data_IF_291739704926
#
_entry.id   IF_291739704926
#
_cell.length_a   1.000
_cell.length_b   1.000
_cell.length_c   1.000
_cell.angle_alpha   90.00
_cell.angle_beta   90.00
_cell.angle_gamma   90.00
#
_symmetry.space_group_name_H-M   'P 1'
#
loop_
_entity.id
_entity.type
_entity.pdbx_description
1 polymer ?
#
# COMPACT_ATOMS: atom_id res chain seq x y z
N UNK A 1 -18.09 20.65 -63.97
CA UNK A 1 -17.77 20.13 -62.71
C UNK A 1 -16.40 20.97 -61.92
N UNK A 2 -16.80 21.77 -60.36
CA UNK A 2 -16.02 22.02 -59.29
C UNK A 2 -14.82 21.47 -59.31
N UNK A 3 -13.63 21.78 -58.97
CA UNK A 3 -12.82 22.22 -57.83
C UNK A 3 -11.90 23.37 -58.21
N UNK A 4 -11.48 24.67 -57.77
CA UNK A 4 -10.37 25.01 -57.29
C UNK A 4 -9.34 24.62 -55.89
N UNK A 5 -8.45 24.46 -56.13
CA UNK A 5 -7.49 23.69 -54.67
C UNK A 5 -6.92 24.99 -54.22
N UNK A 6 -7.34 25.47 -53.00
CA UNK A 6 -6.77 26.19 -52.05
C UNK A 6 -5.83 26.11 -51.01
N UNK A 7 -4.39 26.75 -51.46
CA UNK A 7 -3.76 26.68 -50.54
C UNK A 7 -3.96 27.33 -48.55
N UNK A 8 -4.06 26.84 -47.95
CA UNK A 8 -4.22 27.32 -46.78
C UNK A 8 -2.59 26.69 -45.88
N UNK A 9 -1.84 27.76 -45.18
CA UNK A 9 -1.22 27.54 -44.59
C UNK A 9 -1.61 27.68 -43.07
N UNK A 10 -1.28 26.73 -42.50
CA UNK A 10 -1.56 26.27 -40.75
C UNK A 10 -0.47 26.68 -39.86
N UNK A 11 -0.60 27.52 -39.31
CA UNK A 11 0.54 27.91 -38.27
C UNK A 11 -0.04 26.51 -37.33
N UNK A 12 0.64 26.15 -36.53
CA UNK A 12 0.97 24.97 -35.55
C UNK A 12 0.47 25.71 -34.60
N UNK A 13 -0.73 26.36 -33.70
CA UNK A 13 -0.92 26.53 -32.58
C UNK A 13 -0.38 25.36 -31.22
N UNK A 14 0.39 25.27 -30.21
CA UNK A 14 0.46 24.69 -29.75
C UNK A 14 -0.39 24.79 -28.54
N UNK A 15 -1.38 24.19 -28.34
CA UNK A 15 -2.09 23.67 -27.46
C UNK A 15 -1.47 23.22 -26.10
N UNK A 16 -1.88 24.48 -25.14
CA UNK A 16 -1.43 23.37 -23.96
C UNK A 16 -2.31 22.90 -23.85
N UNK A 17 -1.95 21.19 -23.63
CA UNK A 17 -2.53 20.66 -22.56
C UNK A 17 -2.69 20.60 -20.81
N UNK A 18 -3.72 21.07 -20.47
CA UNK A 18 -4.13 20.87 -19.08
C UNK A 18 -4.57 20.42 -18.87
N UNK A 19 -4.26 19.11 -17.96
CA UNK A 19 -5.38 18.58 -17.14
C UNK A 19 -5.97 19.12 -16.01
N UNK A 20 -7.05 18.32 -15.97
CA UNK A 20 -8.23 19.04 -14.93
C UNK A 20 -8.29 17.88 -13.99
N UNK A 21 -7.86 18.39 -12.57
CA UNK A 21 -8.27 16.82 -11.91
C UNK A 21 -9.29 17.09 -11.26
N UNK A 22 -10.49 16.10 -11.32
CA UNK A 22 -11.50 16.47 -10.48
C UNK A 22 -11.80 15.35 -9.47
N UNK A 23 -11.87 15.70 -8.08
CA UNK A 23 -12.43 14.63 -7.09
C UNK A 23 -13.86 14.41 -7.07
N UNK A 24 -14.43 13.41 -7.72
CA UNK A 24 -15.63 12.61 -7.22
C UNK A 24 -15.93 12.05 -6.11
N UNK A 25 -17.14 12.27 -5.67
CA UNK A 25 -17.42 11.17 -4.53
C UNK A 25 -18.82 10.46 -4.74
N UNK A 26 -18.67 9.13 -4.82
CA UNK A 26 -19.37 8.35 -5.35
C UNK A 26 -20.45 8.49 -4.01
N UNK A 27 -21.50 7.82 -4.34
CA UNK A 27 -22.90 7.41 -3.22
C UNK A 27 -22.35 6.55 -2.25
N UNK A 28 -21.48 6.04 -2.64
CA UNK A 28 -21.18 4.95 -1.22
C UNK A 28 -19.82 6.14 -0.11
N UNK A 29 -19.43 7.27 -0.58
CA UNK A 29 -18.50 7.79 -0.41
C UNK A 29 -16.71 7.10 -0.29
N UNK A 30 -17.14 6.47 -1.49
CA UNK A 30 -15.47 6.62 -1.88
C UNK A 30 -14.71 7.26 -2.82
N UNK A 31 -13.80 7.97 -3.02
CA UNK A 31 -13.12 9.47 -3.80
C UNK A 31 -12.72 8.27 -4.66
N UNK A 32 -13.04 9.05 -5.47
CA UNK A 32 -12.84 8.99 -6.91
C UNK A 32 -12.40 9.96 -7.60
N UNK A 33 -10.97 9.59 -7.99
CA UNK A 33 -10.04 10.88 -8.79
C UNK A 33 -10.52 10.32 -10.18
N UNK A 34 -11.10 11.15 -11.07
CA UNK A 34 -10.95 11.24 -12.58
C UNK A 34 -9.70 12.01 -13.41
N UNK A 35 -8.53 11.78 -14.08
CA UNK A 35 -7.85 11.82 -14.70
C UNK A 35 -8.61 11.63 -16.11
N UNK A 36 -9.11 12.91 -16.80
CA UNK A 36 -9.49 13.39 -17.77
C UNK A 36 -8.28 13.46 -18.98
N UNK A 37 -7.49 12.60 -19.51
CA UNK A 37 -6.58 12.63 -20.34
C UNK A 37 -6.00 11.27 -20.95
N UNK A 38 -6.06 11.04 -22.09
CA UNK A 38 -5.46 9.80 -23.05
C UNK A 38 -5.73 8.79 -22.35
N UNK A 39 -5.59 7.61 -21.67
CA UNK A 39 -5.90 6.57 -21.26
C UNK A 39 -6.53 5.73 -21.52
N UNK A 40 -6.50 4.97 -22.80
CA UNK A 40 -7.81 3.56 -22.83
C UNK A 40 -7.95 2.59 -21.92
N UNK A 41 -7.46 2.58 -20.71
CA UNK A 41 -7.25 1.78 -19.92
C UNK A 41 -7.11 2.27 -18.58
N UNK A 42 -8.40 2.59 -17.57
CA UNK A 42 -8.59 3.01 -16.36
C UNK A 42 -7.66 3.12 -15.30
N UNK A 43 -7.39 1.55 -15.48
CA UNK A 43 -6.57 0.85 -14.10
C UNK A 43 -5.17 1.14 -14.50
N UNK A 44 -4.70 1.17 -16.27
CA UNK A 44 -3.15 2.01 -16.30
C UNK A 44 -3.27 3.11 -15.67
N UNK A 45 -4.03 4.19 -15.94
CA UNK A 45 -3.71 5.73 -15.27
C UNK A 45 -3.45 5.60 -14.18
N UNK A 46 -4.36 4.81 -12.92
CA UNK A 46 -4.47 4.75 -11.52
C UNK A 46 -3.07 4.28 -11.11
N UNK A 47 -2.53 3.67 -12.12
CA UNK A 47 -1.25 2.46 -11.56
C UNK A 47 -0.34 3.81 -11.54
N UNK A 48 0.07 4.30 -13.00
CA UNK A 48 0.87 6.05 -13.01
C UNK A 48 0.67 6.53 -11.90
N UNK A 49 -0.81 7.01 -11.77
CA UNK A 49 -1.07 7.99 -10.90
C UNK A 49 -0.70 7.95 -9.03
N UNK A 50 -0.27 6.35 -9.19
CA UNK A 50 0.09 5.61 -7.47
C UNK A 50 1.47 5.83 -7.76
N UNK A 51 2.00 5.52 -8.76
CA UNK A 51 3.09 5.32 -8.92
C UNK A 51 3.91 6.68 -8.70
N UNK A 52 3.98 7.74 -9.54
CA UNK A 52 3.62 9.18 -8.50
C UNK A 52 4.02 9.66 -7.45
N UNK A 53 3.34 8.78 -6.72
CA UNK A 53 3.24 9.04 -4.96
C UNK A 53 4.37 8.36 -4.41
N UNK A 54 5.43 7.65 -4.77
CA UNK A 54 6.23 6.93 -4.30
C UNK A 54 7.37 8.19 -3.19
N UNK A 55 7.69 9.14 -3.92
CA UNK A 55 7.99 10.75 -3.70
C UNK A 55 7.53 11.36 -2.94
N UNK A 56 5.94 11.58 -2.59
CA UNK A 56 4.79 12.09 -1.85
C UNK A 56 5.16 12.47 0.01
N UNK A 57 5.57 13.54 -0.10
CA UNK A 57 5.97 14.69 1.21
C UNK A 57 4.32 14.73 1.62
N UNK A 58 4.26 14.60 3.30
CA UNK A 58 3.41 14.89 3.85
C UNK A 58 3.83 15.35 5.32
N UNK A 59 3.05 15.98 5.91
CA UNK A 59 3.37 16.65 7.14
C UNK A 59 3.87 15.75 8.62
N UNK A 60 3.39 14.14 7.92
CA UNK A 60 3.21 13.20 8.45
C UNK A 60 4.72 12.46 8.62
N UNK A 61 5.86 13.38 7.70
CA UNK A 61 7.23 12.36 7.08
C UNK A 61 7.96 12.15 8.72
N UNK A 62 7.78 13.03 9.81
CA UNK A 62 8.80 12.99 10.91
C UNK A 62 8.19 12.08 11.73
N UNK A 63 7.13 11.88 12.18
CA UNK A 63 6.38 11.21 12.30
C UNK A 63 6.41 9.34 12.07
N UNK A 64 6.23 9.49 10.59
CA UNK A 64 6.79 7.60 9.95
C UNK A 64 7.81 7.55 10.02
N UNK A 65 9.07 8.63 9.69
CA UNK A 65 10.52 8.26 9.70
C UNK A 65 10.84 7.71 11.26
N UNK A 66 10.33 8.55 12.45
CA UNK A 66 10.44 7.70 13.38
C UNK A 66 9.94 6.42 14.14
N UNK A 67 8.65 6.45 13.66
CA UNK A 67 8.54 4.89 13.98
C UNK A 67 9.04 3.73 12.75
N UNK A 68 9.19 3.98 11.91
CA UNK A 68 9.73 3.05 10.89
C UNK A 68 11.08 2.94 11.23
N UNK A 69 11.92 3.55 12.02
CA UNK A 69 13.01 3.50 12.22
C UNK A 69 13.50 2.92 13.40
N UNK A 70 12.20 3.36 14.04
CA UNK A 70 11.67 2.61 15.73
C UNK A 70 11.81 1.04 15.27
N UNK A 71 10.80 0.93 14.47
CA UNK A 71 10.35 -0.67 13.92
C UNK A 71 10.86 -1.75 12.99
N UNK A 72 12.11 -1.06 13.09
CA UNK A 72 12.71 -1.52 11.53
C UNK A 72 12.01 -2.04 10.36
N UNK A 73 11.07 -0.89 10.12
CA UNK A 73 10.69 -1.14 8.50
C UNK A 73 11.00 0.42 7.58
N UNK A 74 10.85 0.05 6.20
CA UNK A 74 10.86 0.85 5.36
C UNK A 74 10.41 1.98 5.41
N UNK A 75 10.45 2.80 5.66
CA UNK A 75 9.30 4.74 5.97
C UNK A 75 8.55 4.62 4.42
N UNK A 76 9.71 4.16 3.49
CA UNK A 76 8.50 4.09 2.05
C UNK A 76 7.74 3.23 1.77
N UNK A 77 7.66 2.00 2.31
CA UNK A 77 6.72 1.13 2.54
C UNK A 77 5.43 2.01 3.48
N UNK A 78 5.72 2.51 4.37
CA UNK A 78 5.06 3.13 5.45
C UNK A 78 3.90 4.22 4.69
N UNK A 79 5.28 5.05 3.74
CA UNK A 79 4.14 5.71 3.51
C UNK A 79 3.54 5.12 2.52
N UNK A 80 3.94 4.51 1.89
CA UNK A 80 2.99 3.24 0.29
C UNK A 80 1.78 3.05 1.00
N UNK A 81 1.83 2.56 2.38
CA UNK A 81 0.35 2.43 2.77
C UNK A 81 -0.41 2.56 3.26
N UNK A 82 -0.19 4.53 4.40
CA UNK A 82 -0.76 5.57 4.60
C UNK A 82 -1.66 5.97 2.71
N UNK A 83 -0.72 5.69 2.08
CA UNK A 83 -1.22 6.31 0.62
C UNK A 83 -2.39 5.30 0.18
N UNK A 84 -2.13 4.21 0.15
CA UNK A 84 -3.53 2.96 -0.41
C UNK A 84 -4.44 3.55 0.38
N UNK A 85 -3.92 3.47 2.34
CA UNK A 85 -5.72 3.32 2.95
C UNK A 85 -6.23 4.69 3.29
N UNK A 86 -5.57 5.51 3.12
CA UNK A 86 -6.14 7.08 3.54
C UNK A 86 -5.78 7.84 2.61
N UNK A 87 -5.08 7.95 1.68
CA UNK A 87 -4.64 9.12 0.96
C UNK A 87 -3.72 9.92 1.89
N UNK A 88 -3.83 9.99 2.67
CA UNK A 88 -2.79 10.67 4.17
C UNK A 88 -4.64 11.66 4.96
N UNK A 89 -4.98 11.01 4.93
CA UNK A 89 -6.46 11.21 5.89
C UNK A 89 -6.82 11.18 7.07
N UNK A 90 -6.28 11.60 8.28
CA UNK A 90 -6.40 11.29 9.48
C UNK A 90 -7.55 10.72 10.12
N UNK A 91 -8.66 11.08 9.25
CA UNK A 91 -10.03 11.01 9.85
C UNK A 91 -10.82 10.02 9.22
N UNK A 92 -10.00 9.41 8.10
CA UNK A 92 -10.48 8.45 7.41
C UNK A 92 -11.48 7.27 8.29
N UNK A 93 -12.35 6.92 7.50
CA UNK A 93 -13.22 5.85 8.41
C UNK A 93 -13.48 4.92 6.65
N UNK A 94 -13.25 3.91 6.95
CA UNK A 94 -13.73 2.80 5.56
C UNK A 94 -15.36 2.03 6.43
N UNK A 95 -15.96 1.66 5.40
CA UNK A 95 -17.21 1.00 5.78
C UNK A 95 -16.95 -0.23 6.80
N UNK A 96 -15.64 -1.46 6.81
CA UNK A 96 -15.77 -2.46 7.38
C UNK A 96 -15.37 -2.08 9.36
N UNK A 97 -15.17 -0.44 8.81
CA UNK A 97 -14.43 0.42 10.53
C UNK A 97 -12.94 0.52 10.59
N UNK A 98 -12.83 0.34 9.64
CA UNK A 98 -11.18 0.26 9.97
C UNK A 98 -11.05 1.95 10.03
N UNK A 99 -9.78 2.47 10.81
CA UNK A 99 -9.78 4.30 10.78
C UNK A 99 -8.51 4.70 10.97
N UNK A 100 -8.24 5.85 10.83
CA UNK A 100 -7.06 6.81 10.24
C UNK A 100 -5.94 6.45 9.53
N UNK A 101 -4.74 7.06 9.82
CA UNK A 101 -4.04 6.56 8.53
C UNK A 101 -3.53 5.97 7.94
N UNK A 102 -2.75 4.76 8.52
CA UNK A 102 -2.72 3.76 8.85
C UNK A 102 -4.01 2.58 8.56
N UNK A 103 -5.21 2.78 8.43
CA UNK A 103 -6.62 2.15 8.74
C UNK A 103 -6.34 0.94 9.48
N UNK A 104 -6.47 1.29 10.96
CA UNK A 104 -6.27 -0.03 12.19
C UNK A 104 -7.83 -0.87 12.24
N UNK A 105 -7.84 -1.77 12.20
CA UNK A 105 -8.93 -2.27 12.87
C UNK A 105 -8.77 -2.36 13.97
N UNK A 106 -10.03 -1.74 14.85
CA UNK A 106 -10.03 -1.61 16.25
C UNK A 106 -9.26 -2.55 17.22
N UNK A 107 -9.75 -3.75 16.58
CA UNK A 107 -9.15 -5.02 17.42
C UNK A 107 -7.16 -4.91 16.91
N UNK A 108 -6.90 -4.68 15.73
CA UNK A 108 -5.66 -4.79 15.74
C UNK A 108 -4.89 -2.85 16.54
N UNK A 109 -5.63 -1.99 16.59
CA UNK A 109 -5.35 -0.80 16.77
C UNK A 109 -5.39 -1.55 18.94
N UNK A 110 -5.98 -1.86 19.28
CA UNK A 110 -6.21 -2.25 20.80
C UNK A 110 -4.84 -3.59 21.06
N UNK A 111 -4.06 -4.30 19.95
CA UNK A 111 -3.49 -5.45 20.04
C UNK A 111 -2.19 -4.45 19.83
N UNK A 112 -2.00 -3.52 18.77
CA UNK A 112 -0.74 -2.26 19.06
C UNK A 112 -0.57 -1.26 19.90
N UNK A 113 -1.23 -0.93 20.77
CA UNK A 113 -1.25 -0.20 21.66
C UNK A 113 -1.88 1.29 21.38
N UNK A 114 -2.74 0.95 20.58
CA UNK A 114 -3.03 2.35 20.15
C UNK A 114 -4.85 2.56 20.83
N UNK A 115 -4.63 3.52 21.78
CA UNK A 115 -5.99 4.22 22.36
C UNK A 115 -6.82 5.00 22.00
N UNK A 116 -6.37 6.37 20.94
CA UNK A 116 -6.86 7.09 20.44
C UNK A 116 -6.67 7.20 18.75
N UNK A 117 -7.31 5.89 17.82
CA UNK A 117 -7.13 5.38 16.47
C UNK A 117 -7.27 6.93 15.57
N UNK A 118 -7.65 8.13 15.92
CA UNK A 118 -7.81 9.20 14.75
C UNK A 118 -6.60 10.20 15.12
N UNK A 119 -5.75 9.75 16.43
CA UNK A 119 -4.65 10.50 16.79
C UNK A 119 -3.60 10.05 15.40
N UNK A 120 -2.60 11.08 14.67
CA UNK A 120 -1.23 10.76 13.93
C UNK A 120 -0.77 9.83 14.11
N UNK A 121 -0.35 10.21 15.73
CA UNK A 121 1.02 9.65 16.20
C UNK A 121 0.83 8.55 16.91
N UNK A 122 -0.42 7.88 17.52
CA UNK A 122 -0.87 6.64 17.50
C UNK A 122 -1.16 5.96 16.45
N UNK A 123 -1.79 6.00 15.56
CA UNK A 123 -2.38 5.45 14.34
C UNK A 123 -1.06 4.75 13.44
N UNK A 124 -0.09 6.50 13.51
CA UNK A 124 1.37 5.31 12.89
C UNK A 124 1.55 4.49 13.67
N UNK A 125 2.48 4.71 14.40
CA UNK A 125 2.50 3.69 15.41
C UNK A 125 2.37 2.28 15.83
N UNK A 126 1.10 2.14 15.70
CA UNK A 126 0.30 1.17 16.33
C UNK A 126 0.53 -0.03 14.95
N UNK A 127 0.06 1.18 13.63
CA UNK A 127 0.67 0.27 12.01
C UNK A 127 1.86 0.09 11.52
N UNK A 128 2.82 0.68 11.96
CA UNK A 128 3.96 0.30 11.78
C UNK A 128 4.30 -0.88 12.45
N UNK A 129 4.15 -0.61 13.98
CA UNK A 129 4.35 -1.97 14.81
C UNK A 129 3.71 -3.04 14.39
N UNK A 130 2.38 -3.01 13.91
CA UNK A 130 1.75 -4.27 12.91
C UNK A 130 2.78 -4.48 12.07
N UNK A 131 3.01 -3.24 10.74
CA UNK A 131 3.56 -3.88 9.53
C UNK A 131 4.76 -4.94 9.87
N UNK A 132 5.56 -4.20 10.46
CA UNK A 132 6.96 -4.92 11.28
C UNK A 132 6.79 -6.48 11.85
N UNK A 133 5.52 -6.75 12.97
CA UNK A 133 5.55 -8.11 12.79
C UNK A 133 4.81 -8.83 11.73
N UNK A 134 4.37 -8.20 10.63
CA UNK A 134 3.92 -9.38 9.48
C UNK A 134 5.28 -9.03 8.64
N UNK A 135 6.03 -8.33 8.55
CA UNK A 135 7.21 -8.14 7.66
C UNK A 135 8.23 -9.82 8.33
N UNK A 136 8.25 -9.54 9.86
CA UNK A 136 8.70 -10.66 10.50
C UNK A 136 8.25 -12.13 10.03
N UNK A 137 6.88 -12.61 10.64
CA UNK A 137 6.06 -13.27 10.32
C UNK A 137 6.30 -13.90 8.65
N UNK A 138 6.44 -13.01 7.68
CA UNK A 138 6.37 -13.57 6.08
C UNK A 138 7.46 -13.05 5.95
N UNK A 139 9.01 -13.36 6.49
CA UNK A 139 10.26 -13.29 6.47
C UNK A 139 10.23 -12.17 5.35
N UNK A 140 10.01 -10.97 5.56
CA UNK A 140 10.25 -9.49 4.14
C UNK A 140 9.20 -10.13 3.13
N UNK A 141 9.33 -10.81 3.01
CA UNK A 141 7.91 -11.48 1.69
C UNK A 141 6.87 -10.28 1.53
N UNK A 142 7.40 -8.94 0.74
CA UNK A 142 6.14 -8.01 0.63
C UNK A 142 5.17 -7.97 0.28
N UNK A 143 4.81 -8.88 -0.80
CA UNK A 143 3.33 -9.53 -1.43
C UNK A 143 2.68 -10.05 -0.10
N UNK A 144 3.46 -10.95 0.11
CA UNK A 144 2.54 -11.88 1.70
C UNK A 144 2.10 -10.82 2.98
N UNK A 145 2.83 -9.93 3.14
CA UNK A 145 3.20 -8.78 4.24
C UNK A 145 2.05 -7.71 4.13
N UNK A 146 1.98 -7.53 2.62
CA UNK A 146 0.79 -6.34 2.10
C UNK A 146 -0.83 -7.03 1.98
N UNK A 147 -0.73 -8.48 1.38
CA UNK A 147 -1.92 -9.31 1.47
C UNK A 147 -2.28 -9.24 2.99
N UNK A 148 -1.77 -9.67 4.12
CA UNK A 148 -1.75 -9.97 5.32
C UNK A 148 -2.55 -8.59 6.24
N UNK A 149 -1.81 -7.10 5.46
CA UNK A 149 -2.17 -5.95 6.43
C UNK A 149 -3.45 -6.10 6.28
N UNK A 150 -4.04 -6.26 4.84
CA UNK A 150 -5.24 -6.11 4.05
C UNK A 150 -6.41 -7.07 4.69
N UNK A 151 -5.95 -8.53 4.45
CA UNK A 151 -6.89 -9.20 4.63
C UNK A 151 -6.70 -10.18 6.25
N UNK A 152 -5.78 -10.19 6.50
CA UNK A 152 -5.15 -10.70 8.11
C UNK A 152 -4.41 -11.93 7.78
N UNK A 153 -3.19 -12.16 8.62
CA UNK A 153 -2.48 -12.70 8.35
C UNK A 153 -3.13 -14.11 8.35
N UNK A 154 -3.87 -14.65 9.24
CA UNK A 154 -4.57 -16.03 8.73
C UNK A 154 -5.11 -16.39 7.78
N UNK A 155 -5.41 -15.45 6.90
CA UNK A 155 -5.72 -15.60 5.96
C UNK A 155 -5.19 -16.39 4.53
N UNK A 156 -3.24 -15.43 4.70
CA UNK A 156 -2.17 -15.55 4.07
C UNK A 156 -1.89 -16.30 4.16
N UNK A 157 -1.39 -17.30 5.44
CA UNK A 157 -1.24 -18.40 6.00
C UNK A 157 -1.89 -19.47 5.82
N UNK A 158 -3.37 -19.71 5.45
CA UNK A 158 -4.29 -20.46 5.07
C UNK A 158 -4.32 -20.79 3.81
N UNK A 159 -3.87 -19.92 2.66
CA UNK A 159 -3.51 -20.02 1.01
C UNK A 159 -2.33 -20.76 0.86
N UNK A 160 -1.18 -20.18 1.53
CA UNK A 160 0.16 -20.39 1.62
C UNK A 160 0.90 -19.12 0.64
N UNK A 161 0.16 -18.00 0.62
CA UNK A 161 0.52 -16.87 -0.40
C UNK A 161 -0.82 -15.42 -0.15
N UNK A 162 -0.93 -14.73 -1.55
CA UNK A 162 -1.70 -13.91 -1.04
C UNK A 162 -2.94 -14.56 -1.97
N UNK A 163 -3.76 -14.24 -0.81
CA UNK A 163 -5.30 -15.33 -1.08
C UNK A 163 -6.22 -14.57 -1.91
N UNK A 164 -6.82 -15.18 -3.08
CA UNK A 164 -7.20 -14.85 -4.08
C UNK A 164 -8.74 -13.95 -4.39
N UNK A 165 -8.54 -12.86 -3.05
CA UNK A 165 -9.62 -12.03 -3.25
C UNK A 165 -9.54 -10.82 -3.97
N UNK A 166 -10.25 -10.59 -4.81
CA UNK A 166 -10.28 -9.36 -5.61
C UNK A 166 -9.38 -8.31 -5.20
N UNK A 167 -10.21 -7.60 -3.71
CA UNK A 167 -9.80 -6.39 -2.78
C UNK A 167 -8.43 -6.98 -2.50
N UNK A 168 -8.00 -7.92 -2.36
CA UNK A 168 -6.58 -8.00 -1.47
C UNK A 168 -5.45 -7.89 -2.79
N UNK A 169 -5.55 -9.02 -3.51
CA UNK A 169 -5.26 -8.68 -4.90
C UNK A 169 -4.95 -7.21 -5.79
N UNK A 170 -6.27 -6.16 -5.18
CA UNK A 170 -6.22 -4.57 -5.84
C UNK A 170 -4.87 -4.16 -5.04
N UNK A 171 -5.55 -4.25 -3.79
CA UNK A 171 -4.51 -3.80 -2.70
C UNK A 171 -3.05 -3.83 -2.63
N UNK A 172 -2.63 -5.37 -2.73
CA UNK A 172 -0.78 -5.28 -2.76
C UNK A 172 -0.47 -4.84 -4.15
N UNK A 173 -1.42 -4.86 -5.03
CA UNK A 173 -1.19 -4.21 -6.62
C UNK A 173 -0.73 -2.69 -6.19
N UNK A 174 -2.06 -2.42 -6.06
CA UNK A 174 -1.50 -0.59 -5.48
C UNK A 174 -0.57 -0.22 -4.11
N UNK A 175 -0.08 -0.93 -3.53
CA UNK A 175 0.64 -0.59 -2.49
C UNK A 175 2.03 -1.20 -2.76
N UNK A 176 2.08 -1.77 -3.51
CA UNK A 176 3.56 -2.34 -4.72
C UNK A 176 3.82 -1.11 -5.85
N UNK A 177 2.80 -0.82 -6.17
CA UNK A 177 2.94 0.21 -7.40
C UNK A 177 3.22 1.75 -6.94
N UNK A 178 2.77 2.48 -5.62
CA UNK A 178 3.39 2.98 -5.15
C UNK A 178 4.79 3.11 -4.39
N UNK A 179 5.11 2.05 -3.48
CA UNK A 179 6.43 1.07 -3.16
C UNK A 179 7.64 1.14 -4.30
N UNK A 180 7.38 0.76 -5.17
CA UNK A 180 8.45 0.75 -6.32
C UNK A 180 8.67 1.86 -7.08
N UNK A 181 7.29 2.90 -7.16
CA UNK A 181 7.11 4.42 -8.14
C UNK A 181 7.35 3.81 -9.93
N UNK A 182 6.77 2.64 -9.62
CA UNK A 182 6.08 2.09 -11.23
C UNK A 182 4.90 1.00 -10.95
N UNK A 183 4.32 1.29 -12.07
CA UNK A 183 2.94 0.09 -11.95
C UNK A 183 3.67 -1.11 -11.95
N UNK A 184 2.95 -1.82 -10.91
CA UNK A 184 3.16 -3.14 -10.55
C UNK A 184 2.11 -3.93 -11.34
N UNK A 185 2.93 -5.22 -11.81
CA UNK A 185 2.17 -6.40 -12.48
C UNK A 185 1.22 -5.70 -13.79
N UNK A 186 1.77 -4.49 -14.22
CA UNK A 186 1.16 -3.92 -15.88
C UNK A 186 2.04 -4.94 -16.71
N UNK A 187 2.55 -5.59 -16.52
CA UNK A 187 3.17 -5.97 -18.18
C UNK A 187 2.54 -7.03 -18.48
N UNK A 188 1.62 -6.62 -19.87
CA UNK A 188 1.00 -7.16 -20.06
C UNK A 188 1.53 -8.28 -21.15
N UNK A 189 2.52 -8.97 -21.42
CA UNK A 189 3.57 -10.16 -21.37
C UNK A 189 3.74 -11.13 -20.23
N UNK A 190 2.89 -12.08 -20.35
CA UNK A 190 2.92 -13.59 -19.62
C UNK A 190 3.48 -13.43 -18.17
N UNK A 191 2.69 -13.74 -17.32
CA UNK A 191 3.05 -14.29 -15.96
C UNK A 191 4.84 -14.14 -15.41
N UNK A 192 5.27 -12.76 -14.81
CA UNK A 192 5.93 -12.89 -13.88
C UNK A 192 5.74 -13.71 -12.40
N UNK A 193 6.30 -15.12 -12.48
CA UNK A 193 6.43 -16.22 -11.76
C UNK A 193 7.98 -15.81 -11.47
N UNK A 194 7.47 -15.31 -9.79
CA UNK A 194 9.14 -14.93 -9.37
C UNK A 194 9.70 -16.10 -8.66
N UNK A 195 10.55 -16.55 -9.51
CA UNK A 195 11.75 -17.62 -8.66
C UNK A 195 12.05 -17.11 -7.10
N UNK A 196 11.72 -17.62 -5.99
CA UNK A 196 12.51 -16.75 -4.90
C UNK A 196 13.93 -16.63 -5.06
N UNK A 197 14.25 -14.97 -5.52
CA UNK A 197 15.95 -14.99 -5.31
C UNK A 197 16.43 -15.21 -3.79
N UNK A 198 17.26 -15.98 -3.06
CA UNK A 198 17.80 -15.88 -1.91
C UNK A 198 18.75 -15.22 -1.97
N UNK A 199 18.50 -14.15 -1.23
CA UNK A 199 20.06 -12.89 -1.58
C UNK A 199 19.66 -11.67 -1.14
N UNK A 200 18.09 -11.49 -0.67
CA UNK A 200 17.79 -9.55 -0.28
C UNK A 200 18.94 -9.66 1.21
N UNK A 201 19.58 -8.10 0.73
CA UNK A 201 20.30 -7.48 1.99
C UNK A 201 19.52 -8.19 3.05
N UNK A 202 20.01 -9.07 4.15
CA UNK A 202 19.99 -9.69 5.42
C UNK A 202 19.63 -8.18 6.31
N UNK A 203 18.57 -8.01 6.74
CA UNK A 203 18.38 -7.07 7.93
C UNK A 203 19.30 -7.35 9.03
N UNK A 204 19.92 -6.20 9.93
CA UNK A 204 20.41 -6.34 11.29
C UNK A 204 19.42 -5.55 12.03
N UNK A 205 19.04 -6.74 12.72
CA UNK A 205 18.46 -5.88 14.33
C UNK A 205 16.74 -6.89 14.32
N UNK A 206 16.53 -7.89 14.12
CA UNK A 206 15.72 -8.92 14.54
C UNK A 206 14.97 -8.36 15.83
N UNK A 207 14.19 -8.18 16.50
CA UNK A 207 13.59 -8.29 17.72
C UNK A 207 14.06 -9.47 18.66
N UNK A 208 14.93 -8.99 19.78
CA UNK A 208 14.81 -10.01 20.58
C UNK A 208 13.65 -10.81 20.79
N UNK A 209 14.07 -12.20 21.44
CA UNK A 209 13.04 -13.15 21.36
C UNK A 209 12.13 -13.52 22.59
N UNK A 210 12.81 -11.99 23.76
CA UNK A 210 11.56 -11.89 24.67
C UNK A 210 10.58 -10.30 24.31
N UNK A 211 10.77 -10.11 23.13
CA UNK A 211 9.51 -9.00 23.20
C UNK A 211 8.59 -9.98 22.28
N UNK A 212 9.08 -10.64 21.83
CA UNK A 212 7.69 -11.67 20.87
C UNK A 212 7.24 -12.56 22.29
N UNK A 213 8.09 -12.65 23.05
CA UNK A 213 6.88 -13.55 24.15
C UNK A 213 5.61 -12.72 25.15
N UNK A 214 6.31 -11.59 24.97
CA UNK A 214 5.01 -10.82 25.27
C UNK A 214 3.68 -10.30 24.45
N UNK A 215 3.83 -10.60 23.26
CA UNK A 215 2.83 -10.38 22.57
C UNK A 215 1.97 -11.50 21.73
N UNK A 216 2.36 -12.77 23.03
CA UNK A 216 1.34 -13.91 22.03
C UNK A 216 0.14 -13.84 23.10
N UNK A 217 -0.94 -13.69 22.75
CA UNK A 217 -2.12 -14.73 23.09
C UNK A 217 -2.95 -15.33 21.99
N UNK A 218 -3.13 -16.79 22.37
CA UNK A 218 -3.41 -18.09 21.29
C UNK A 218 -2.20 -18.49 20.26
N UNK A 219 -1.68 -19.28 20.85
CA UNK A 219 -0.83 -20.35 20.22
C UNK A 219 -2.17 -21.33 19.26
N UNK A 220 -1.82 -21.19 17.72
CA UNK A 220 -3.06 -21.98 17.31
C UNK A 220 -2.25 -23.42 17.71
N UNK A 221 -3.16 -24.57 18.20
CA UNK A 221 -2.57 -25.58 18.52
C UNK A 221 -1.91 -26.73 17.55
N UNK A 222 -0.50 -26.52 17.65
CA UNK A 222 -0.03 -27.34 16.86
C UNK A 222 1.41 -26.96 16.07
N UNK A 223 1.48 -25.81 16.00
CA UNK A 223 2.57 -25.47 15.56
C UNK A 223 3.97 -25.21 16.48
N UNK A 224 4.93 -25.85 16.18
CA UNK A 224 6.50 -26.23 16.56
C UNK A 224 6.97 -24.65 16.00
N UNK A 225 7.72 -23.87 16.77
CA UNK A 225 8.88 -22.77 16.24
C UNK A 225 9.62 -23.96 16.36
N UNK A 226 10.65 -23.76 14.87
CA UNK A 226 11.42 -24.41 14.16
C UNK A 226 12.63 -23.10 13.92
N UNK A 227 13.18 -22.78 14.88
CA UNK A 227 14.20 -21.85 14.85
C UNK A 227 14.91 -22.05 16.09
N UNK A 228 16.18 -22.63 16.26
CA UNK A 228 17.22 -22.61 17.04
C UNK A 228 18.35 -23.66 16.79
N UNK A 229 18.82 -24.12 16.06
CA UNK A 229 19.91 -24.41 15.58
C UNK A 229 20.88 -24.34 14.40
#
# INVERSE_FOLDING_TARGET
>A
MRVIAAIACSALLAASVGADVRLGIKADGSKVIYNVGGSTNPHLSDLHWLAARHDRHSKFDKIIQRYADQYNVDATLVRAVIQVESDFDPQCVSHKGARGLMQLMPETARRFGVSRIHDPEQNISGGVQYLSYLMELFREDLPRVLAAYNAGEGAVLKYGGVPPYAETTEYVRRAMTVYSGKPYGASSDRAVIFAARRGGPKLKGGFGAQFMQSMVPALIPGMKYLGTH
#
